data_IF_144101488285
#
_entry.id   IF_144101488285
#
_cell.length_a   1.000
_cell.length_b   1.000
_cell.length_c   1.000
_cell.angle_alpha   90.00
_cell.angle_beta   90.00
_cell.angle_gamma   90.00
#
_symmetry.space_group_name_H-M   'P 1'
#
loop_
_entity.id
_entity.type
_entity.pdbx_description
1 polymer ?
#
# COMPACT_ATOMS: atom_id res chain seq x y z
N UNK A 1 -11.36 -10.52 -14.27
CA UNK A 1 -12.34 -9.37 -13.50
C UNK A 1 -12.09 -8.48 -12.78
N UNK A 2 -11.59 -8.67 -11.32
CA UNK A 2 -11.15 -7.52 -10.66
C UNK A 2 -9.99 -7.17 -10.84
N UNK A 3 -8.98 -8.37 -11.50
CA UNK A 3 -7.61 -8.12 -11.61
C UNK A 3 -7.31 -7.15 -12.87
N UNK A 4 -8.16 -7.09 -13.60
CA UNK A 4 -7.88 -6.26 -14.92
C UNK A 4 -8.59 -5.08 -14.83
N UNK A 5 -9.41 -4.80 -13.84
CA UNK A 5 -9.96 -3.41 -13.57
C UNK A 5 -8.81 -2.64 -12.93
N UNK A 6 -8.29 -3.24 -12.16
CA UNK A 6 -6.94 -2.57 -11.33
C UNK A 6 -5.79 -2.32 -11.95
N UNK A 7 -5.74 -3.04 -12.86
CA UNK A 7 -4.67 -3.22 -13.91
C UNK A 7 -4.50 -1.96 -14.89
N UNK A 8 -6.00 -1.96 -15.17
CA UNK A 8 -6.28 -0.45 -15.99
C UNK A 8 -6.07 0.28 -15.18
N UNK A 9 -7.00 0.30 -14.31
CA UNK A 9 -6.69 1.91 -13.34
C UNK A 9 -5.00 2.15 -12.74
N UNK A 10 -4.35 1.36 -12.83
CA UNK A 10 -2.76 1.38 -12.28
C UNK A 10 -2.29 2.60 -13.90
N UNK A 11 -2.53 1.58 -14.73
CA UNK A 11 -2.29 1.80 -16.29
C UNK A 11 -2.50 3.53 -16.33
N UNK A 12 -4.11 3.58 -15.85
CA UNK A 12 -4.12 5.02 -15.90
C UNK A 12 -3.54 5.94 -15.51
N UNK A 13 -3.40 5.82 -13.90
CA UNK A 13 -2.94 6.95 -12.73
C UNK A 13 -1.31 6.91 -13.44
N UNK A 14 -0.85 6.12 -13.98
CA UNK A 14 0.28 6.50 -14.91
C UNK A 14 0.40 7.15 -15.87
N UNK A 15 -0.21 6.65 -16.81
CA UNK A 15 -0.35 7.83 -17.78
C UNK A 15 -1.16 9.21 -17.66
N UNK A 16 -1.90 9.50 -17.13
CA UNK A 16 -2.57 10.49 -16.47
C UNK A 16 -1.79 11.69 -15.65
N UNK A 17 -1.00 10.76 -15.12
CA UNK A 17 0.33 11.90 -14.25
C UNK A 17 1.50 12.04 -15.21
N UNK A 18 1.76 11.20 -15.74
CA UNK A 18 2.89 11.74 -16.78
C UNK A 18 2.24 12.79 -17.85
N UNK A 19 1.23 12.66 -18.14
CA UNK A 19 0.78 13.54 -18.84
C UNK A 19 0.62 15.28 -18.66
N UNK A 20 0.19 14.82 -17.50
CA UNK A 20 0.10 16.54 -16.43
C UNK A 20 1.59 16.77 -16.30
N UNK A 21 2.13 16.25 -15.71
CA UNK A 21 3.81 16.81 -15.56
C UNK A 21 4.47 17.36 -16.74
N UNK A 22 4.41 16.50 -17.84
CA UNK A 22 4.89 17.03 -19.05
C UNK A 22 3.84 18.19 -19.74
N UNK A 23 2.89 18.10 -19.16
CA UNK A 23 1.64 19.25 -19.75
C UNK A 23 2.12 20.60 -18.81
N UNK A 24 2.19 20.45 -17.64
CA UNK A 24 2.44 21.80 -16.24
C UNK A 24 3.67 21.97 -16.00
N UNK A 25 4.84 21.59 -16.41
CA UNK A 25 6.28 21.56 -15.82
C UNK A 25 6.36 21.12 -14.71
N UNK A 26 5.07 20.50 -13.68
CA UNK A 26 5.28 19.99 -12.59
C UNK A 26 5.69 18.82 -11.72
N UNK A 27 7.15 18.58 -11.37
CA UNK A 27 7.00 17.22 -10.11
C UNK A 27 5.86 16.29 -10.54
N UNK A 28 6.66 15.18 -10.39
CA UNK A 28 5.25 13.92 -9.70
C UNK A 28 6.46 13.70 -8.63
N UNK A 29 5.18 13.63 -7.55
CA UNK A 29 5.72 13.12 -6.14
C UNK A 29 4.76 12.16 -6.43
N UNK A 30 5.57 10.66 -5.25
CA UNK A 30 4.78 9.81 -4.76
C UNK A 30 4.73 9.63 -3.16
N UNK A 31 3.68 9.91 -2.99
CA UNK A 31 3.05 10.15 -1.43
C UNK A 31 3.21 8.48 -0.99
N UNK A 32 3.49 8.18 0.33
CA UNK A 32 3.54 6.69 0.62
C UNK A 32 2.96 6.99 2.15
N UNK A 33 2.04 6.49 2.58
CA UNK A 33 1.84 6.49 4.29
C UNK A 33 1.34 4.64 4.55
N UNK A 34 0.99 4.78 5.89
CA UNK A 34 0.88 3.27 6.36
C UNK A 34 -0.42 3.53 7.25
N UNK A 35 -1.54 2.27 6.76
CA UNK A 35 -2.64 2.26 7.29
C UNK A 35 -3.13 1.04 7.35
N UNK A 36 -3.66 0.87 8.69
CA UNK A 36 -4.31 -0.50 9.06
C UNK A 36 -5.55 -1.20 9.28
N UNK A 37 -6.18 -1.78 8.10
CA UNK A 37 -7.06 -2.43 7.88
C UNK A 37 -7.63 -3.17 8.73
N UNK A 38 -8.25 -2.54 10.19
CA UNK A 38 -8.69 -3.45 11.48
C UNK A 38 -9.82 -4.48 11.00
N UNK A 39 -9.59 -5.41 11.58
CA UNK A 39 -10.49 -6.76 11.08
C UNK A 39 -10.92 -7.58 12.81
N UNK A 40 -11.46 -8.23 13.10
CA UNK A 40 -12.43 -8.79 13.85
C UNK A 40 -10.92 -9.84 13.99
N UNK A 41 -10.55 -9.90 15.58
CA UNK A 41 -9.71 -10.91 16.33
C UNK A 41 -10.39 -12.04 16.17
N UNK A 42 -9.85 -13.53 15.26
CA UNK A 42 -10.50 -14.48 15.61
C UNK A 42 -10.74 -15.04 16.65
N UNK A 43 -11.50 -16.36 16.09
CA UNK A 43 -11.82 -17.20 17.77
C UNK A 43 -10.67 -17.63 18.28
N UNK A 44 -10.40 -18.39 20.01
CA UNK A 44 -9.22 -18.95 20.32
C UNK A 44 -9.62 -20.93 19.47
N UNK A 45 -10.56 -21.03 18.72
CA UNK A 45 -11.10 -22.01 18.18
C UNK A 45 -10.70 -21.51 16.51
N UNK A 46 -10.22 -20.82 16.05
CA UNK A 46 -10.20 -20.83 14.43
C UNK A 46 -9.14 -21.49 14.32
N UNK A 47 -9.27 -22.50 13.05
CA UNK A 47 -8.07 -23.63 12.81
C UNK A 47 -6.94 -22.82 12.28
N UNK A 48 -7.57 -21.42 11.38
CA UNK A 48 -6.56 -20.90 10.18
C UNK A 48 -7.05 -19.05 11.13
N UNK A 49 -5.92 -18.35 11.11
CA UNK A 49 -5.78 -17.14 11.11
C UNK A 49 -6.25 -16.50 9.42
N UNK A 50 -6.81 -14.99 9.37
CA UNK A 50 -6.77 -14.34 8.01
C UNK A 50 -5.21 -14.18 8.05
N UNK A 51 -5.08 -14.48 6.92
CA UNK A 51 -3.56 -14.68 6.11
C UNK A 51 -3.55 -12.85 6.18
N UNK A 52 -1.97 -13.09 6.58
CA UNK A 52 -1.46 -11.53 6.54
C UNK A 52 -2.11 -10.87 7.55
N UNK A 53 -2.61 -11.23 8.55
CA UNK A 53 -3.31 -10.38 9.61
C UNK A 53 -2.75 -10.44 10.63
N UNK A 54 -1.95 -9.26 11.65
CA UNK A 54 -1.22 -9.26 12.85
C UNK A 54 -1.98 -8.39 14.17
N UNK A 55 -0.88 -8.18 14.61
CA UNK A 55 -1.47 -7.01 15.63
C UNK A 55 -0.41 -6.46 15.75
N UNK A 56 -0.75 -4.99 15.54
CA UNK A 56 -0.41 -3.49 15.53
C UNK A 56 -0.40 -2.41 16.42
N UNK A 57 0.78 -1.76 16.55
CA UNK A 57 0.33 -0.64 17.33
C UNK A 57 -0.37 0.58 16.49
N UNK A 58 -1.86 1.08 16.79
CA UNK A 58 -2.42 1.91 16.57
C UNK A 58 -2.61 3.19 17.03
N UNK A 59 -1.11 4.05 16.78
CA UNK A 59 -0.97 5.34 17.51
C UNK A 59 -2.42 6.13 18.13
N UNK A 60 -3.29 6.40 16.61
CA UNK A 60 -4.24 7.08 16.84
C UNK A 60 -5.20 6.93 17.91
N UNK A 61 -5.39 5.47 18.03
CA UNK A 61 -6.24 4.90 19.33
C UNK A 61 -5.37 4.51 20.72
N UNK A 62 -4.03 4.85 20.62
CA UNK A 62 -3.54 4.40 21.76
C UNK A 62 -3.11 2.56 21.95
N UNK A 63 -3.65 1.99 21.19
CA UNK A 63 -4.09 0.75 21.67
C UNK A 63 -3.62 -0.44 20.14
N UNK A 64 -3.31 -1.79 20.90
CA UNK A 64 -3.17 -2.57 19.97
C UNK A 64 -4.34 -2.80 18.97
N UNK A 65 -4.67 -3.27 17.69
CA UNK A 65 -5.44 -3.27 17.17
C UNK A 65 -5.21 -4.57 16.20
N UNK A 66 -6.01 -5.80 16.09
CA UNK A 66 -5.56 -6.64 14.88
C UNK A 66 -6.29 -6.33 13.30
N UNK A 67 -5.48 -6.49 12.67
CA UNK A 67 -5.65 -6.24 11.37
C UNK A 67 -4.61 -6.13 9.86
N UNK A 68 -4.73 -5.95 8.91
CA UNK A 68 -3.88 -5.79 7.57
C UNK A 68 -3.11 -4.66 7.91
N UNK A 69 -1.92 -4.72 7.71
CA UNK A 69 -1.18 -3.72 6.98
C UNK A 69 -0.94 -3.18 5.67
N UNK A 70 -1.26 -2.08 5.19
CA UNK A 70 -1.30 -1.54 3.84
C UNK A 70 -0.82 -0.51 3.95
N UNK A 71 0.43 -0.50 2.76
CA UNK A 71 0.95 0.48 2.50
C UNK A 71 0.26 1.23 1.34
N UNK A 72 -0.19 2.65 1.69
CA UNK A 72 -0.96 3.58 0.47
C UNK A 72 -0.07 4.26 -0.19
N UNK A 73 -0.11 4.16 -1.89
CA UNK A 73 0.65 4.85 -2.50
C UNK A 73 -0.25 5.63 -3.77
N UNK A 74 0.14 7.06 -3.32
CA UNK A 74 -0.83 7.59 -4.32
C UNK A 74 0.75 8.60 -5.02
N UNK A 75 -0.28 9.03 -6.26
CA UNK A 75 0.71 9.46 -7.35
C UNK A 75 0.01 11.51 -7.56
N UNK A 76 1.06 12.28 -7.21
CA UNK A 76 1.04 13.94 -7.18
C UNK A 76 1.17 14.26 -8.88
N UNK A 77 1.11 15.01 -9.25
CA UNK A 77 1.26 16.42 -9.75
C UNK A 77 0.65 17.76 -9.80
N UNK A 78 1.18 18.90 -9.40
CA UNK A 78 0.16 19.99 -9.10
C UNK A 78 -0.85 19.72 -7.63
N UNK A 79 -1.73 20.12 -7.98
CA UNK A 79 -2.95 19.71 -7.18
C UNK A 79 -3.95 18.59 -7.83
N UNK A 80 -3.65 17.58 -8.79
CA UNK A 80 -4.44 16.67 -8.87
C UNK A 80 -3.40 15.27 -8.45
N UNK A 81 -4.22 14.28 -7.02
CA UNK A 81 -3.29 13.36 -6.48
C UNK A 81 -4.01 12.03 -6.93
N UNK A 82 -3.85 11.20 -7.73
CA UNK A 82 -4.20 9.58 -7.95
C UNK A 82 -3.91 8.90 -7.36
N UNK A 83 -4.89 8.08 -6.30
CA UNK A 83 -4.72 6.55 -5.69
C UNK A 83 -3.98 6.25 -7.15
N UNK A 84 -2.75 5.49 -6.96
CA UNK A 84 -2.03 3.91 -7.02
C UNK A 84 -2.45 2.30 -6.92
N UNK A 85 -1.34 2.52 -5.90
CA UNK A 85 -1.66 0.82 -5.21
C UNK A 85 -2.04 1.30 -3.83
N UNK A 86 -2.59 0.11 -3.20
CA UNK A 86 -2.71 -0.33 -1.86
C UNK A 86 -2.20 -1.54 -1.30
N UNK A 87 -0.53 -2.42 -1.32
CA UNK A 87 -0.22 -3.01 -1.40
C UNK A 87 -0.31 -3.34 0.04
N UNK A 88 -0.49 -5.28 0.07
CA UNK A 88 -0.23 -5.50 1.64
C UNK A 88 1.37 -5.33 2.54
N UNK A 89 1.78 -4.84 4.07
CA UNK A 89 2.61 -5.32 4.14
C UNK A 89 3.22 -5.97 4.85
N UNK A 90 3.80 -6.93 4.52
CA UNK A 90 3.77 -8.37 5.60
C UNK A 90 4.91 -8.31 5.91
N UNK A 91 5.25 -8.13 7.00
CA UNK A 91 6.66 -8.17 8.05
C UNK A 91 7.61 -9.06 8.15
N UNK A 92 7.19 -9.97 7.52
CA UNK A 92 7.27 -11.87 7.86
C UNK A 92 8.62 -12.04 6.20
N UNK A 93 8.26 -10.83 5.15
CA UNK A 93 8.42 -10.61 4.00
C UNK A 93 9.98 -10.65 4.01
N UNK A 94 11.09 -11.53 4.20
CA UNK A 94 12.46 -11.13 3.81
C UNK A 94 13.21 -11.33 1.90
N UNK A 95 13.99 -10.37 1.67
CA UNK A 95 14.65 -10.37 0.36
C UNK A 95 15.73 -11.89 0.39
N UNK A 96 16.50 -11.57 -0.83
CA UNK A 96 17.44 -12.65 -0.91
C UNK A 96 18.21 -12.99 0.13
N UNK A 97 18.67 -11.66 0.84
CA UNK A 97 20.19 -11.87 1.16
C UNK A 97 19.27 -11.67 2.74
N UNK A 98 18.41 -12.17 3.03
CA UNK A 98 17.49 -11.97 4.41
C UNK A 98 17.52 -11.04 4.93
N UNK A 99 17.36 -10.17 4.76
CA UNK A 99 16.80 -8.57 5.17
C UNK A 99 15.29 -8.31 5.31
N UNK A 100 14.50 -7.33 6.15
CA UNK A 100 13.39 -7.07 6.00
C UNK A 100 13.07 -6.03 4.90
N UNK A 101 12.05 -6.79 4.19
CA UNK A 101 11.56 -5.77 3.35
C UNK A 101 10.81 -4.65 3.54
N UNK A 102 11.33 -3.25 3.74
CA UNK A 102 10.77 -2.04 4.42
C UNK A 102 9.85 -1.92 3.26
N UNK A 103 8.70 -0.94 3.76
CA UNK A 103 7.90 -0.21 3.22
C UNK A 103 8.08 0.90 1.73
N UNK A 104 9.06 1.18 1.94
CA UNK A 104 9.68 2.06 0.88
C UNK A 104 9.81 1.01 -0.23
N UNK A 105 10.65 -0.49 0.28
CA UNK A 105 11.15 -1.34 -0.91
C UNK A 105 9.84 -1.90 -1.66
N UNK A 106 8.67 -1.47 -1.01
CA UNK A 106 7.48 -2.51 -1.26
C UNK A 106 6.85 -1.19 -2.35
N UNK A 107 7.37 -0.18 -2.36
CA UNK A 107 6.57 1.37 -2.88
C UNK A 107 7.52 1.03 -4.56
N UNK A 108 8.40 1.33 -3.86
CA UNK A 108 9.63 1.34 -5.34
C UNK A 108 8.98 0.14 -6.44
N UNK A 109 9.36 -1.40 -5.41
CA UNK A 109 8.71 -2.17 -6.85
C UNK A 109 7.09 -2.03 -7.55
N UNK A 110 6.41 -1.40 -6.78
CA UNK A 110 5.37 -0.58 -7.38
C UNK A 110 5.16 -0.19 -8.78
N UNK A 111 6.11 0.84 -8.45
CA UNK A 111 6.06 2.01 -9.22
C UNK A 111 7.37 1.97 -10.34
N UNK A 112 8.26 0.89 -10.10
CA UNK A 112 9.23 0.35 -11.09
C UNK A 112 8.67 -0.50 -12.08
#
# INVERSE_FOLDING_TARGET
>A
MKQTIFVAFSKFAIKRIWDLSRTTGQPIYVIIDDTISERTIPSSRAKSSIELCGFHHFHTKNKKVYGHQIVGVLLQCGDITIPYELPLYDKMQYDSEGNIISKIMIVIKAIS
#
